data_IF_551408327061
#
_entry.id   IF_551408327061
#
_cell.length_a   1.000
_cell.length_b   1.000
_cell.length_c   1.000
_cell.angle_alpha   90.00
_cell.angle_beta   90.00
_cell.angle_gamma   90.00
#
_symmetry.space_group_name_H-M   'P 1'
#
loop_
_entity.id
_entity.type
_entity.pdbx_description
1 polymer ?
#
# COMPACT_ATOMS: atom_id res chain seq x y z
N UNK A 1 -15.30 -6.62 16.87
CA UNK A 1 -14.79 -4.93 16.81
C UNK A 1 -15.88 -4.41 15.50
N UNK A 2 -16.93 -3.29 16.08
CA UNK A 2 -17.16 -3.04 15.45
C UNK A 2 -16.83 -1.90 14.16
N UNK A 3 -17.41 -1.53 13.24
CA UNK A 3 -16.85 -0.20 11.98
C UNK A 3 -15.95 0.33 12.19
N UNK A 4 -15.06 1.20 12.04
CA UNK A 4 -14.11 2.22 12.55
C UNK A 4 -14.51 3.73 11.38
N UNK A 5 -14.71 4.55 12.39
CA UNK A 5 -15.58 5.97 11.55
C UNK A 5 -14.67 6.67 11.78
N UNK A 6 -14.61 8.03 11.61
CA UNK A 6 -14.41 9.65 12.06
C UNK A 6 -12.91 9.44 11.62
N UNK A 7 -12.25 10.24 12.10
CA UNK A 7 -10.59 10.65 12.44
C UNK A 7 -9.86 9.20 12.29
N UNK A 8 -10.38 8.01 12.75
CA UNK A 8 -9.66 7.29 13.19
C UNK A 8 -9.25 6.29 11.99
N UNK A 9 -10.46 6.49 11.07
CA UNK A 9 -10.46 5.70 9.51
C UNK A 9 -9.46 6.88 8.29
N UNK A 10 -9.99 8.13 8.71
CA UNK A 10 -8.74 9.34 8.00
C UNK A 10 -7.25 9.02 8.59
N UNK A 11 -7.15 8.65 9.90
CA UNK A 11 -5.45 8.00 9.90
C UNK A 11 -4.97 7.59 9.72
N UNK A 12 -5.88 6.17 9.54
CA UNK A 12 -5.40 5.08 8.43
C UNK A 12 -5.20 5.48 6.95
N UNK A 13 -6.19 6.08 6.77
CA UNK A 13 -6.24 6.27 4.82
C UNK A 13 -5.03 6.96 5.02
N UNK A 14 -4.61 8.25 5.36
CA UNK A 14 -3.77 8.98 5.30
C UNK A 14 -2.16 8.16 5.63
N UNK A 15 -1.96 7.49 6.58
CA UNK A 15 -1.01 6.58 6.91
C UNK A 15 -0.57 5.77 5.47
N UNK A 16 -1.20 5.31 4.86
CA UNK A 16 -1.55 4.23 3.95
C UNK A 16 -0.44 5.00 2.22
N UNK A 17 -0.32 6.46 2.03
CA UNK A 17 -0.11 7.01 1.52
C UNK A 17 1.81 7.68 1.48
N UNK A 18 1.64 7.38 2.90
CA UNK A 18 3.02 7.88 3.03
C UNK A 18 3.46 9.78 3.04
N UNK A 19 2.54 10.10 4.02
CA UNK A 19 2.93 11.86 3.49
C UNK A 19 4.06 12.39 3.26
N UNK A 20 5.01 12.11 4.27
CA UNK A 20 6.22 12.86 4.26
C UNK A 20 7.17 12.20 3.42
N UNK A 21 6.87 10.84 3.02
CA UNK A 21 7.50 10.54 2.10
C UNK A 21 7.46 10.99 0.37
N UNK A 22 6.10 10.86 0.35
CA UNK A 22 5.64 12.02 -1.06
C UNK A 22 5.78 13.46 -0.76
N UNK A 23 5.98 14.61 -0.03
CA UNK A 23 6.94 15.75 0.39
C UNK A 23 8.00 15.76 0.01
N UNK A 24 9.13 14.61 0.20
CA UNK A 24 10.74 14.15 0.30
C UNK A 24 11.16 14.15 -0.95
N UNK A 25 9.90 13.35 -1.85
CA UNK A 25 10.79 12.75 -3.11
C UNK A 25 11.43 13.63 -3.76
N UNK A 26 11.48 15.12 -3.83
CA UNK A 26 11.82 15.75 -4.29
C UNK A 26 11.86 16.08 -6.43
N UNK A 27 11.15 15.21 -6.60
CA UNK A 27 10.61 14.85 -8.46
C UNK A 27 10.61 16.26 -9.17
N UNK A 28 10.84 16.24 -10.11
CA UNK A 28 10.09 17.68 -11.34
C UNK A 28 8.55 17.32 -10.98
N UNK A 29 8.19 18.63 -11.04
CA UNK A 29 6.87 19.19 -11.27
C UNK A 29 6.13 18.47 -12.46
N UNK A 30 6.83 18.25 -13.65
CA UNK A 30 6.65 17.47 -15.00
C UNK A 30 6.56 15.84 -14.94
N UNK A 31 6.76 15.77 -13.65
CA UNK A 31 6.82 14.08 -13.43
C UNK A 31 5.87 14.10 -12.28
N UNK A 32 5.74 14.34 -11.28
CA UNK A 32 4.76 14.52 -10.43
C UNK A 32 3.28 15.02 -10.59
N UNK A 33 3.07 16.19 -11.13
CA UNK A 33 2.01 16.48 -11.73
C UNK A 33 1.13 15.75 -12.74
N UNK A 34 1.76 14.59 -13.93
CA UNK A 34 1.13 13.91 -14.78
C UNK A 34 0.63 12.65 -13.94
N UNK A 35 1.70 12.30 -12.88
CA UNK A 35 2.09 11.18 -11.97
C UNK A 35 1.03 10.92 -11.10
N UNK A 36 0.47 12.50 -10.73
CA UNK A 36 -0.82 12.67 -9.97
C UNK A 36 -2.17 12.02 -10.76
N UNK A 37 -2.31 12.83 -12.36
CA UNK A 37 -3.17 12.75 -12.83
C UNK A 37 -3.52 11.21 -13.50
N UNK A 38 -2.46 10.44 -13.96
CA UNK A 38 -2.54 9.11 -14.08
C UNK A 38 -2.84 8.04 -12.51
N UNK A 39 -2.85 8.55 -11.41
CA UNK A 39 -3.25 8.20 -10.18
C UNK A 39 -4.52 8.12 -9.86
N UNK A 40 -4.90 8.81 -10.36
CA UNK A 40 -6.73 9.85 -9.91
C UNK A 40 -7.58 8.54 -10.39
N UNK A 41 -7.33 7.88 -11.77
CA UNK A 41 -8.29 6.34 -11.80
C UNK A 41 -8.09 5.56 -10.58
N UNK A 42 -7.30 4.86 -9.87
CA UNK A 42 -6.94 4.59 -9.21
C UNK A 42 -7.31 4.35 -7.63
N UNK A 43 -7.57 5.81 -7.26
CA UNK A 43 -8.29 6.62 -5.78
C UNK A 43 -9.80 6.58 -6.57
N UNK A 44 -10.11 6.89 -7.69
CA UNK A 44 -11.46 6.60 -7.81
C UNK A 44 -12.22 5.20 -7.89
N UNK A 45 -11.55 4.64 -8.12
CA UNK A 45 -11.70 3.03 -8.37
C UNK A 45 -11.98 3.07 -6.88
N UNK A 46 -10.95 3.19 -5.93
CA UNK A 46 -10.79 2.86 -4.66
C UNK A 46 -11.86 3.27 -3.48
N UNK A 47 -12.17 4.92 -3.88
CA UNK A 47 -13.91 5.43 -3.93
C UNK A 47 -15.08 4.41 -3.96
N UNK A 48 -15.28 4.08 -5.10
CA UNK A 48 -16.52 3.49 -5.75
C UNK A 48 -16.40 2.36 -5.18
N UNK A 49 -15.24 1.70 -4.93
CA UNK A 49 -15.78 0.12 -4.10
C UNK A 49 -15.86 0.62 -2.52
N UNK A 50 -15.22 1.27 -2.11
CA UNK A 50 -15.24 1.41 -0.46
C UNK A 50 -17.13 2.25 -0.36
N UNK A 51 -17.50 2.88 -1.27
CA UNK A 51 -18.82 3.74 -1.19
C UNK A 51 -19.70 2.57 -1.16
N UNK A 52 -19.48 1.25 -2.28
CA UNK A 52 -20.31 0.46 -2.39
C UNK A 52 -20.21 -0.56 -1.27
N UNK A 53 -19.43 -0.66 -0.41
CA UNK A 53 -18.94 -2.15 0.46
C UNK A 53 -17.86 -1.49 0.64
N UNK A 54 -17.86 -1.44 2.67
CA UNK A 54 -16.20 -1.34 3.38
C UNK A 54 -16.16 -2.07 4.22
N UNK A 55 -15.83 -3.63 4.17
CA UNK A 55 -15.80 -4.47 5.12
C UNK A 55 -14.38 -4.85 4.83
N UNK A 56 -13.84 -5.90 5.87
CA UNK A 56 -13.18 -6.29 6.31
C UNK A 56 -11.82 -7.43 5.28
N UNK A 57 -12.97 -7.51 4.47
CA UNK A 57 -12.74 -8.77 3.69
C UNK A 57 -11.60 -7.59 2.30
N UNK A 58 -11.50 -6.51 2.23
CA UNK A 58 -10.95 -5.50 1.51
C UNK A 58 -11.58 -5.80 -0.23
N UNK A 59 -10.09 -5.64 -1.00
CA UNK A 59 -10.39 -5.48 -2.37
C UNK A 59 -10.39 -7.18 -3.02
N UNK A 60 -10.40 -8.27 -1.90
CA UNK A 60 -11.08 -9.93 -2.04
C UNK A 60 -12.76 -9.71 -2.27
N UNK A 61 -13.42 -9.04 -1.67
CA UNK A 61 -14.81 -8.87 -1.30
C UNK A 61 -15.19 -8.50 -3.22
N UNK A 62 -14.57 -6.99 -4.00
CA UNK A 62 -14.93 -6.96 -4.93
C UNK A 62 -14.10 -8.07 -5.86
N UNK A 63 -13.80 -8.85 -5.71
CA UNK A 63 -13.13 -9.44 -6.90
C UNK A 63 -13.89 -10.97 -6.26
N UNK A 64 -14.21 -11.24 -5.29
CA UNK A 64 -14.63 -12.83 -5.34
C UNK A 64 -15.93 -12.51 -5.82
N UNK A 65 -17.06 -11.63 -5.39
CA UNK A 65 -18.19 -11.08 -6.09
C UNK A 65 -18.00 -10.72 -7.34
N UNK A 66 -17.46 -11.08 -8.35
CA UNK A 66 -17.04 -11.16 -9.74
C UNK A 66 -17.36 -12.95 -10.06
N UNK A 67 -16.10 -13.23 -9.41
CA UNK A 67 -15.29 -15.02 -9.44
C UNK A 67 -14.86 -15.05 -8.25
N UNK A 68 -15.49 -16.11 -7.72
CA UNK A 68 -14.66 -17.02 -6.12
C UNK A 68 -13.36 -17.32 -6.46
N UNK A 69 -12.50 -17.62 -7.83
CA UNK A 69 -11.59 -18.26 -8.15
C UNK A 69 -10.73 -16.70 -8.33
N UNK A 70 -10.80 -15.60 -9.00
CA UNK A 70 -10.19 -14.15 -9.18
C UNK A 70 -10.24 -14.09 -7.52
N UNK A 71 -11.50 -14.19 -6.65
CA UNK A 71 -10.84 -13.53 -5.02
C UNK A 71 -10.11 -14.29 -4.99
N UNK A 72 -9.85 -15.71 -5.13
CA UNK A 72 -9.02 -16.42 -4.58
C UNK A 72 -7.29 -16.37 -4.74
N UNK A 73 -7.68 -15.58 -6.26
CA UNK A 73 -6.16 -15.33 -6.84
C UNK A 73 -5.71 -14.04 -6.08
N UNK A 74 -6.62 -13.14 -6.01
CA UNK A 74 -6.63 -11.71 -4.89
C UNK A 74 -6.21 -12.02 -3.96
N UNK A 75 -6.59 -12.71 -2.94
CA UNK A 75 -6.47 -13.24 -1.54
C UNK A 75 -4.75 -13.93 -1.55
N UNK A 76 -4.36 -14.60 -2.42
CA UNK A 76 -3.24 -15.07 -2.37
C UNK A 76 -2.31 -14.38 -2.63
N UNK A 77 -2.01 -14.05 -3.58
CA UNK A 77 -1.05 -13.01 -4.54
C UNK A 77 -0.95 -11.77 -2.85
N UNK A 78 -2.23 -10.93 -2.57
CA UNK A 78 -2.26 -10.20 -0.96
C UNK A 78 -1.70 -10.53 -0.28
N UNK A 79 -1.76 -11.62 -0.10
CA UNK A 79 -1.39 -11.86 1.58
C UNK A 79 0.41 -12.32 1.45
N UNK A 80 0.18 -12.96 0.20
CA UNK A 80 2.11 -12.62 -0.06
C UNK A 80 2.90 -11.45 0.29
N UNK A 81 2.13 -10.60 -1.46
CA UNK A 81 2.79 -9.86 -0.88
C UNK A 81 2.57 -8.78 0.31
N UNK A 82 1.85 -8.20 1.18
CA UNK A 82 1.83 -7.36 2.42
C UNK A 82 2.47 -7.89 3.38
N UNK A 83 2.63 -9.28 3.59
CA UNK A 83 3.36 -10.26 4.74
C UNK A 83 5.06 -9.45 4.35
N UNK A 84 5.35 -10.19 3.61
CA UNK A 84 6.77 -9.71 3.44
C UNK A 84 6.90 -8.95 3.20
N UNK A 85 5.85 -7.53 2.41
CA UNK A 85 5.88 -6.43 2.89
C UNK A 85 6.37 -5.14 3.85
N UNK A 86 5.57 -5.96 4.87
CA UNK A 86 5.69 -5.58 6.59
C UNK A 86 7.20 -6.13 6.95
N UNK A 87 8.05 -7.27 6.58
CA UNK A 87 8.90 -7.95 7.10
C UNK A 87 10.11 -6.49 6.54
N UNK A 88 10.36 -6.82 5.03
CA UNK A 88 11.52 -6.20 4.85
C UNK A 88 11.30 -4.68 4.88
N UNK A 89 10.01 -3.68 4.97
CA UNK A 89 10.05 -2.45 5.27
C UNK A 89 10.64 -2.30 6.64
N UNK A 90 10.65 -2.67 7.77
CA UNK A 90 10.94 -2.90 8.98
C UNK A 90 12.69 -2.17 8.41
N UNK A 91 13.20 -3.51 7.82
CA UNK A 91 14.73 -3.88 7.87
C UNK A 91 15.11 -2.28 6.67
N UNK A 92 14.32 -2.10 5.69
CA UNK A 92 14.63 -0.75 5.14
C UNK A 92 14.38 0.40 5.88
N UNK A 93 13.91 0.87 6.65
CA UNK A 93 13.37 1.77 7.72
C UNK A 93 15.30 1.90 8.74
N UNK A 94 15.15 0.76 9.31
CA UNK A 94 16.38 0.55 10.35
C UNK A 94 17.28 0.85 9.73
N UNK A 95 18.11 0.17 8.36
CA UNK A 95 19.54 0.00 8.15
C UNK A 95 19.70 1.24 6.78
N UNK A 96 18.01 1.51 6.13
CA UNK A 96 18.47 2.33 4.83
C UNK A 96 17.56 4.19 5.52
N UNK A 97 16.67 4.42 6.08
CA UNK A 97 16.04 5.40 6.36
C UNK A 97 16.77 5.86 7.39
N UNK A 98 17.03 5.55 8.53
CA UNK A 98 17.54 6.27 10.04
C UNK A 98 19.10 6.27 9.36
N UNK A 99 19.52 5.06 9.21
CA UNK A 99 20.89 5.17 8.91
C UNK A 99 21.92 5.36 10.15
N UNK A 100 21.31 3.82 11.21
CA UNK A 100 22.08 4.47 12.88
C UNK A 100 23.01 3.47 12.70
N UNK A 101 23.91 3.12 13.17
CA UNK A 101 24.86 1.93 13.42
C UNK A 101 24.20 0.73 13.63
N UNK A 102 24.57 -0.44 13.56
CA UNK A 102 24.37 -1.70 13.13
C UNK A 102 23.84 -2.24 14.48
N UNK A 103 24.28 -1.83 15.65
CA UNK A 103 23.75 -2.41 17.07
C UNK A 103 22.44 -1.82 16.97
N UNK A 104 21.85 -0.51 16.38
CA UNK A 104 21.38 -0.15 17.07
C UNK A 104 20.01 -0.58 15.83
N UNK A 105 20.63 -0.74 14.69
CA UNK A 105 19.51 -0.94 13.79
C UNK A 105 18.80 -2.27 13.61
N UNK A 106 19.89 -3.40 14.20
CA UNK A 106 19.28 -4.78 14.82
C UNK A 106 18.51 -5.01 15.99
N UNK A 107 18.23 -3.95 16.75
CA UNK A 107 17.72 -3.69 18.25
C UNK A 107 16.57 -3.50 17.63
N UNK A 108 16.32 -2.42 16.24
CA UNK A 108 15.02 -1.68 16.42
C UNK A 108 14.24 -2.80 15.45
N UNK A 109 15.17 -3.54 14.74
CA UNK A 109 14.45 -4.84 13.99
C UNK A 109 13.94 -5.85 14.32
N UNK A 110 14.11 -6.19 15.50
CA UNK A 110 13.45 -6.46 16.50
C UNK A 110 12.39 -6.19 17.65
N UNK A 111 12.56 -4.87 18.11
CA UNK A 111 11.40 -4.07 18.52
C UNK A 111 10.75 -3.31 18.17
N UNK A 112 10.72 -2.98 16.96
CA UNK A 112 9.50 -1.96 15.87
C UNK A 112 8.34 -3.40 15.67
N UNK A 113 8.74 -4.61 15.35
CA UNK A 113 7.69 -5.22 14.75
C UNK A 113 6.83 -6.15 16.53
N UNK A 114 7.50 -6.11 17.08
CA UNK A 114 7.34 -6.50 18.52
C UNK A 114 6.01 -5.10 19.23
N UNK A 115 6.66 -3.96 19.16
CA UNK A 115 5.92 -2.56 19.12
C UNK A 115 4.60 -2.49 18.34
N UNK A 116 4.81 -2.38 17.20
CA UNK A 116 3.51 -3.03 16.31
C UNK A 116 2.55 -3.98 16.40
N UNK A 117 3.08 -5.29 16.71
CA UNK A 117 1.87 -6.59 17.02
C UNK A 117 0.98 -6.32 18.24
N UNK A 118 1.90 -5.61 19.16
CA UNK A 118 1.53 -5.10 20.58
C UNK A 118 0.30 -4.15 20.03
N UNK A 119 0.42 -3.02 19.31
CA UNK A 119 -0.80 -2.33 18.89
C UNK A 119 -1.59 -2.81 18.46
N UNK A 120 -1.61 -3.77 17.45
CA UNK A 120 -2.75 -4.30 16.75
C UNK A 120 -3.44 -4.97 17.76
N UNK A 121 -2.87 -6.00 18.83
CA UNK A 121 -3.33 -6.78 19.33
C UNK A 121 -4.03 -6.38 20.15
N UNK A 122 -3.92 -4.93 21.09
CA UNK A 122 -4.53 -4.12 21.97
C UNK A 122 -5.46 -3.47 21.64
N UNK A 123 -5.33 -3.13 20.08
CA UNK A 123 -6.47 -2.55 19.48
C UNK A 123 -5.90 -1.27 19.02
N UNK A 124 -4.97 -0.46 19.65
CA UNK A 124 -4.37 0.60 19.45
C UNK A 124 -3.84 1.33 18.25
N UNK A 125 -3.30 0.46 17.46
CA UNK A 125 -3.28 0.65 15.70
C UNK A 125 -4.18 1.78 15.16
N UNK A 126 -5.38 1.72 15.52
CA UNK A 126 -5.93 2.94 14.69
C UNK A 126 -5.84 4.49 15.65
N UNK A 127 -5.35 4.41 16.93
CA UNK A 127 -4.91 5.71 17.19
C UNK A 127 -3.54 6.09 17.06
N UNK A 128 -2.74 5.03 17.04
CA UNK A 128 -0.98 5.87 16.85
C UNK A 128 -1.29 5.55 15.22
N UNK A 129 -1.97 5.20 14.13
CA UNK A 129 -2.09 5.20 13.10
C UNK A 129 -2.16 7.10 12.96
N UNK A 130 -3.44 7.30 13.55
CA UNK A 130 -3.66 8.76 13.64
C UNK A 130 -3.00 9.60 14.35
N UNK A 131 -2.06 9.58 15.07
CA UNK A 131 -0.88 10.17 15.88
C UNK A 131 0.38 10.08 14.56
N UNK A 132 0.57 9.08 14.25
CA UNK A 132 1.24 9.07 12.93
C UNK A 132 0.89 9.99 12.05
N UNK A 133 -0.31 9.80 11.12
CA UNK A 133 -0.90 10.57 10.14
C UNK A 133 -0.64 12.01 10.46
N UNK A 134 -1.26 12.50 11.31
CA UNK A 134 -0.94 13.86 12.02
C UNK A 134 0.56 14.46 11.87
N UNK A 135 1.56 13.69 12.93
CA UNK A 135 2.79 14.10 12.64
C UNK A 135 3.20 14.52 11.12
N UNK A 136 3.38 13.15 10.16
CA UNK A 136 4.10 13.24 9.14
C UNK A 136 3.40 14.06 8.33
N UNK A 137 1.92 14.80 8.35
CA UNK A 137 1.38 15.78 7.50
C UNK A 137 2.02 17.19 8.20
N UNK A 138 2.16 17.24 9.42
CA UNK A 138 2.89 18.32 10.19
C UNK A 138 4.04 18.86 9.49
N UNK A 139 5.01 17.72 9.52
CA UNK A 139 6.17 17.45 9.14
C UNK A 139 6.57 17.97 7.45
N UNK A 140 5.73 17.38 6.84
CA UNK A 140 5.71 17.63 5.37
C UNK A 140 5.57 19.08 5.36
N UNK A 141 4.88 19.78 5.66
CA UNK A 141 4.61 20.96 5.90
C UNK A 141 6.10 21.87 5.47
N UNK A 142 6.69 22.47 4.10
CA UNK A 142 7.83 23.56 4.12
C UNK A 142 7.68 24.44 4.82
N UNK A 143 8.30 24.28 6.06
CA UNK A 143 8.31 25.31 7.60
C UNK A 143 9.66 25.08 7.31
N UNK A 144 10.59 26.31 6.99
CA UNK A 144 12.31 26.55 7.23
C UNK A 144 12.65 26.19 8.84
N UNK A 145 11.77 26.24 9.66
CA UNK A 145 12.31 26.07 10.80
C UNK A 145 12.42 24.43 11.30
N UNK A 146 11.29 23.30 10.28
CA UNK A 146 11.19 22.17 10.05
C UNK A 146 12.53 21.87 9.64
N UNK A 147 13.43 22.63 8.91
CA UNK A 147 14.36 21.75 7.92
C UNK A 147 14.09 21.54 6.30
N UNK A 148 13.03 22.62 6.31
CA UNK A 148 12.88 22.82 4.90
C UNK A 148 13.42 23.86 4.41
N UNK A 149 14.20 23.92 2.94
CA UNK A 149 14.58 24.72 2.56
C UNK A 149 14.08 25.19 0.69
N UNK A 150 13.55 26.17 0.11
CA UNK A 150 12.99 26.47 -0.96
C UNK A 150 14.60 25.83 -2.32
N UNK A 151 13.93 25.27 -3.09
CA UNK A 151 14.69 24.91 -3.82
C UNK A 151 14.13 25.05 -5.69
N UNK A 152 14.31 26.06 -6.12
CA UNK A 152 14.21 26.34 -7.52
C UNK A 152 15.57 25.78 -8.29
N UNK A 153 15.39 24.58 -8.57
CA UNK A 153 16.26 23.75 -9.35
C UNK A 153 15.33 23.46 -11.10
N UNK A 154 16.28 23.84 -11.76
CA UNK A 154 15.86 23.14 -13.34
C UNK A 154 15.65 21.57 -12.88
N UNK A 155 14.34 21.02 -13.83
CA UNK A 155 14.38 19.98 -13.64
C UNK A 155 15.88 18.76 -14.03
N UNK A 156 15.44 18.07 -12.84
CA UNK A 156 17.00 16.87 -12.86
C UNK A 156 16.36 16.36 -14.48
N UNK A 157 17.39 16.42 -14.73
CA UNK A 157 17.96 15.65 -15.95
C UNK A 157 17.50 14.11 -16.35
N UNK A 158 16.45 14.01 -16.61
CA UNK A 158 15.64 12.42 -17.21
C UNK A 158 16.62 11.44 -17.91
N UNK A 159 17.63 10.68 -16.84
CA UNK A 159 18.45 9.84 -17.99
C UNK A 159 17.42 8.84 -18.28
N UNK A 160 16.17 9.00 -18.08
CA UNK A 160 15.08 7.69 -18.81
C UNK A 160 14.40 8.87 -19.46
N UNK A 161 13.83 8.03 -20.65
CA UNK A 161 12.68 9.15 -21.16
C UNK A 161 11.35 9.56 -20.11
N UNK A 162 10.89 10.42 -20.07
CA UNK A 162 9.60 11.03 -19.25
C UNK A 162 8.71 10.71 -18.92
N UNK A 163 8.06 9.58 -19.87
CA UNK A 163 7.25 8.70 -19.96
C UNK A 163 7.21 7.58 -19.00
N UNK A 164 8.79 7.20 -18.86
CA UNK A 164 9.00 5.85 -17.93
C UNK A 164 9.13 6.80 -16.54
N UNK A 165 9.93 7.70 -16.23
CA UNK A 165 9.86 8.42 -15.17
C UNK A 165 8.74 8.38 -14.31
N UNK A 166 7.53 8.99 -15.66
CA UNK A 166 6.34 9.56 -14.91
C UNK A 166 5.27 8.18 -14.78
N UNK A 167 5.29 6.58 -15.29
CA UNK A 167 4.83 5.52 -14.78
C UNK A 167 5.63 4.79 -13.45
N UNK A 168 6.82 5.18 -13.45
CA UNK A 168 7.51 4.63 -12.27
C UNK A 168 7.65 5.51 -11.04
N UNK A 169 7.16 6.73 -11.08
CA UNK A 169 7.07 7.29 -10.52
C UNK A 169 5.31 7.34 -9.56
N UNK A 170 4.39 7.03 -10.84
CA UNK A 170 3.07 6.91 -10.10
C UNK A 170 2.68 5.52 -9.66
N UNK A 171 3.43 4.76 -9.37
CA UNK A 171 3.56 3.38 -8.63
C UNK A 171 3.80 4.02 -6.85
N UNK A 172 3.88 4.69 -6.49
CA UNK A 172 4.05 5.31 -5.19
C UNK A 172 2.78 5.69 -4.43
N UNK A 173 1.94 5.78 -5.41
CA UNK A 173 0.21 6.15 -4.95
C UNK A 173 0.13 5.25 -4.48
N UNK A 174 -0.11 3.96 -5.54
CA UNK A 174 -0.38 2.48 -5.63
C UNK A 174 -0.74 2.31 -3.99
N UNK A 175 -0.35 2.91 -2.75
CA UNK A 175 -0.28 1.66 -1.62
C UNK A 175 -2.20 2.64 -1.14
N UNK A 176 -2.89 3.70 -1.72
CA UNK A 176 -4.31 3.86 -1.45
C UNK A 176 -4.99 2.83 -1.57
N UNK A 177 -4.68 1.31 -1.98
CA UNK A 177 -5.14 0.61 -2.22
C UNK A 177 -5.42 -0.48 -0.90
N UNK A 178 -4.62 -0.03 -0.30
CA UNK A 178 -5.08 -0.21 1.29
C UNK A 178 -6.23 0.48 1.91
N UNK A 179 -6.27 1.25 1.35
CA UNK A 179 -7.73 1.70 2.32
C UNK A 179 -9.27 0.80 2.05
N UNK A 180 -9.48 0.13 1.06
CA UNK A 180 -10.66 -1.21 1.56
C UNK A 180 -10.93 -2.15 2.79
N UNK A 181 -9.12 -2.26 3.03
CA UNK A 181 -9.26 -3.22 4.33
C UNK A 181 -9.35 -2.81 5.51
N UNK A 182 -9.72 -1.30 5.66
CA UNK A 182 -9.67 -0.50 7.05
C UNK A 182 -10.99 -0.94 7.71
N UNK A 183 -11.94 -2.01 7.44
CA UNK A 183 -13.58 -1.70 8.04
C UNK A 183 -13.94 -1.09 8.30
N UNK A 184 -14.26 -0.27 7.16
CA UNK A 184 -14.77 1.48 7.32
C UNK A 184 -16.15 1.68 7.26
N UNK A 185 -17.32 2.39 7.44
CA UNK A 185 -18.15 2.93 6.65
C UNK A 185 -18.47 3.57 5.70
N UNK A 186 -19.23 2.97 4.65
CA UNK A 186 -19.29 3.36 3.32
C UNK A 186 -20.16 5.38 3.17
N UNK A 187 -20.38 5.53 4.20
CA UNK A 187 -20.61 7.02 4.41
C UNK A 187 -19.22 7.73 4.41
N UNK A 188 -18.41 7.24 4.98
CA UNK A 188 -17.15 7.70 5.11
C UNK A 188 -16.15 7.81 3.56
N UNK A 189 -16.47 7.24 2.78
CA UNK A 189 -15.77 6.91 1.77
C UNK A 189 -15.34 8.24 0.77
N UNK A 190 -15.98 9.43 1.37
CA UNK A 190 -14.98 10.37 0.73
C UNK A 190 -13.95 10.66 1.55
N UNK A 191 -13.28 10.28 2.47
CA UNK A 191 -11.88 9.86 3.07
C UNK A 191 -11.22 9.42 1.91
N UNK A 192 -11.54 8.67 1.29
CA UNK A 192 -10.25 7.86 -0.40
C UNK A 192 -9.72 9.42 -0.74
N UNK A 193 -11.01 10.23 -1.21
CA UNK A 193 -10.49 11.91 -1.97
C UNK A 193 -9.41 12.83 -1.22
N UNK A 194 -10.29 12.76 -0.18
CA UNK A 194 -8.91 14.06 0.94
C UNK A 194 -8.00 13.16 0.83
N UNK A 195 -8.12 11.93 0.98
CA UNK A 195 -6.32 11.46 0.98
C UNK A 195 -6.06 11.68 0.76
N UNK A 196 -6.20 11.25 -1.39
CA UNK A 196 -5.54 11.20 -2.23
C UNK A 196 -5.38 13.04 -2.84
N UNK A 197 -6.14 13.94 -2.38
CA UNK A 197 -5.84 14.90 -2.61
C UNK A 197 -4.71 15.91 -1.76
N UNK A 198 -5.00 15.51 -0.31
CA UNK A 198 -3.76 15.65 0.62
C UNK A 198 -2.34 14.97 0.39
N UNK A 199 -1.89 13.30 -0.61
CA UNK A 199 -0.93 12.82 -0.96
C UNK A 199 -0.73 13.74 -2.30
N UNK A 200 -1.76 14.31 -3.12
CA UNK A 200 -1.43 14.88 -4.39
C UNK A 200 -0.47 15.92 -4.15
N UNK A 201 -0.93 16.82 -3.40
CA UNK A 201 -0.46 18.04 -3.11
C UNK A 201 1.05 18.12 -2.18
N UNK A 202 1.06 17.11 -1.18
CA UNK A 202 2.08 17.35 -0.68
C UNK A 202 3.73 16.80 -2.00
N UNK A 203 3.03 15.65 -2.59
CA UNK A 203 3.74 15.32 -3.73
C UNK A 203 4.37 16.62 -4.44
N UNK A 204 3.44 17.25 -4.78
CA UNK A 204 3.75 18.46 -6.12
C UNK A 204 4.66 19.55 -5.17
N UNK A 205 4.11 19.94 -4.17
CA UNK A 205 4.74 20.18 -3.49
C UNK A 205 6.51 19.96 -3.06
N UNK A 206 6.53 19.08 -2.79
CA UNK A 206 8.33 18.30 -2.82
C UNK A 206 8.96 18.53 -4.11
N UNK A 207 8.16 18.82 -5.25
CA UNK A 207 9.14 19.49 -6.42
C UNK A 207 9.61 20.88 -5.84
N UNK A 208 9.09 21.48 -5.03
CA UNK A 208 9.48 22.90 -4.72
C UNK A 208 10.31 22.91 -3.66
N UNK A 209 10.60 21.88 -2.39
CA UNK A 209 11.07 22.18 -1.26
C UNK A 209 12.12 20.79 -1.41
N UNK A 210 13.25 21.08 -0.65
CA UNK A 210 14.38 20.37 -0.73
C UNK A 210 14.12 19.82 0.89
N UNK A 211 13.94 18.95 1.75
CA UNK A 211 14.31 18.13 2.66
C UNK A 211 15.88 18.31 3.32
N UNK A 212 15.85 18.66 4.58
CA UNK A 212 17.40 18.18 5.44
C UNK A 212 17.55 16.89 5.60
N UNK A 213 18.63 16.56 6.21
CA UNK A 213 19.19 15.14 6.37
C UNK A 213 18.44 14.76 7.42
N UNK A 214 18.16 15.78 8.48
CA UNK A 214 17.27 15.00 9.54
C UNK A 214 15.36 15.17 9.27
N UNK A 215 14.60 16.03 8.43
CA UNK A 215 13.53 15.50 7.82
C UNK A 215 13.59 14.56 7.18
N UNK A 216 14.68 13.99 6.02
CA UNK A 216 14.52 12.80 5.27
C UNK A 216 14.20 11.22 6.22
N UNK A 217 15.52 11.81 7.41
CA UNK A 217 15.41 10.51 8.37
C UNK A 217 14.05 10.16 9.29
N UNK A 218 13.00 11.26 9.52
CA UNK A 218 11.74 11.25 9.86
C UNK A 218 10.86 10.73 9.34
N UNK A 219 10.85 10.33 7.68
CA UNK A 219 10.39 9.95 6.82
C UNK A 219 10.10 8.27 7.33
N UNK A 220 11.13 7.87 8.30
CA UNK A 220 10.46 6.60 9.12
C UNK A 220 9.13 6.52 9.35
N UNK A 221 8.78 7.69 10.12
CA UNK A 221 7.36 7.90 10.41
C UNK A 221 6.58 7.50 9.37
N UNK A 222 6.81 7.63 8.28
CA UNK A 222 5.76 7.45 7.12
C UNK A 222 5.94 5.89 6.74
N UNK A 223 6.94 5.55 6.89
CA UNK A 223 6.91 3.74 6.68
C UNK A 223 6.65 2.56 8.04
N UNK A 224 6.81 3.79 9.34
CA UNK A 224 6.65 2.66 10.28
C UNK A 224 4.81 2.74 10.01
N UNK A 225 4.10 3.72 9.61
CA UNK A 225 2.74 4.21 9.64
C UNK A 225 1.94 3.40 8.62
N UNK A 226 2.59 3.01 7.50
CA UNK A 226 2.33 2.13 6.30
C UNK A 226 2.48 0.61 7.10
N UNK A 227 3.72 0.32 7.40
CA UNK A 227 3.83 -1.23 7.85
C UNK A 227 2.39 -1.07 8.89
N UNK A 228 2.07 -0.57 9.87
CA UNK A 228 1.09 -0.89 10.72
C UNK A 228 -0.26 -0.68 10.48
N UNK A 229 -0.17 0.09 8.97
CA UNK A 229 -1.61 0.08 8.36
C UNK A 229 -1.96 -1.18 7.52
N UNK A 230 -0.72 -1.72 7.03
CA UNK A 230 -0.95 -2.87 6.57
C UNK A 230 -0.83 -4.28 7.26
N UNK A 231 -0.22 -4.17 8.52
CA UNK A 231 -0.72 -4.81 9.66
C UNK A 231 -2.09 -4.80 9.62
N UNK A 232 -2.70 -3.69 9.71
CA UNK A 232 -4.11 -3.67 10.20
C UNK A 232 -5.00 -4.37 9.62
N UNK A 233 -4.51 -4.37 7.83
CA UNK A 233 -5.41 -4.37 6.71
C UNK A 233 -5.10 -5.91 6.92
N UNK A 234 -3.97 -6.32 6.95
CA UNK A 234 -3.91 -8.39 7.13
C UNK A 234 -4.60 -8.69 8.02
N UNK A 235 -4.44 -8.30 9.68
CA UNK A 235 -5.27 -8.60 10.88
C UNK A 235 -7.12 -8.94 10.24
N UNK A 236 -7.32 -7.31 9.62
CA UNK A 236 -8.39 -7.45 9.15
C UNK A 236 -9.01 -8.37 8.28
N UNK A 237 -8.34 -8.81 7.84
CA UNK A 237 -8.43 -9.97 6.69
C UNK A 237 -8.61 -10.86 6.66
N UNK A 238 -7.64 -11.37 7.70
CA UNK A 238 -7.22 -13.02 8.14
C UNK A 238 -8.59 -13.02 9.51
N UNK A 239 -8.42 -11.99 10.33
CA UNK A 239 -9.08 -12.37 11.89
C UNK A 239 -10.28 -12.28 11.74
N UNK A 240 -11.08 -10.80 10.77
CA UNK A 240 -12.15 -10.56 11.15
C UNK A 240 -12.93 -11.07 9.61
N UNK A 241 -12.76 -10.45 8.25
CA UNK A 241 -12.85 -11.23 6.86
C UNK A 241 -13.29 -12.85 6.85
N UNK A 242 -12.06 -13.60 7.06
CA UNK A 242 -11.99 -15.60 6.99
C UNK A 242 -12.09 -15.37 8.63
N UNK A 243 -12.08 -15.11 9.30
CA UNK A 243 -12.51 -15.68 10.77
C UNK A 243 -11.30 -16.74 10.97
N UNK A 244 -10.06 -16.86 10.83
CA UNK A 244 -8.95 -17.44 10.82
C UNK A 244 -8.56 -16.85 12.46
N UNK A 245 -8.59 -18.05 13.43
CA UNK A 245 -8.37 -17.40 14.91
C UNK A 245 -7.07 -17.45 15.10
N UNK A 246 -6.45 -18.66 14.43
CA UNK A 246 -4.90 -18.49 15.12
C UNK A 246 -4.63 -17.32 14.14
N UNK A 247 -4.73 -16.65 13.18
CA UNK A 247 -3.80 -15.61 12.68
C UNK A 247 -3.58 -14.68 13.54
N UNK A 248 -4.13 -14.39 14.80
CA UNK A 248 -4.38 -13.71 15.60
C UNK A 248 -2.75 -13.19 15.88
N UNK A 249 -2.47 -14.96 16.72
CA UNK A 249 -1.09 -14.79 17.27
C UNK A 249 0.22 -15.32 16.41
N UNK A 250 -0.39 -16.21 15.19
CA UNK A 250 0.37 -16.86 14.25
C UNK A 250 1.49 -15.89 13.15
N UNK A 251 0.65 -14.65 13.04
CA UNK A 251 0.76 -13.71 12.27
C UNK A 251 1.83 -12.83 12.83
N UNK A 252 1.92 -11.87 14.22
CA UNK A 252 2.84 -11.39 14.93
C UNK A 252 3.98 -12.57 14.83
N UNK A 253 4.20 -13.72 15.21
CA UNK A 253 5.11 -14.46 15.84
C UNK A 253 5.61 -14.46 14.29
N UNK A 254 5.38 -14.79 13.09
CA UNK A 254 6.18 -14.92 11.30
C UNK A 254 6.45 -13.43 11.57
N UNK A 255 5.97 -12.63 11.75
CA UNK A 255 6.75 -11.15 11.10
C UNK A 255 7.80 -11.19 12.20
N UNK A 256 7.40 -11.31 13.38
CA UNK A 256 9.36 -11.34 14.66
C UNK A 256 10.08 -11.88 14.14
N UNK A 257 9.33 -13.84 13.97
CA UNK A 257 10.58 -14.20 13.16
C UNK A 257 11.43 -14.02 12.20
N UNK A 258 10.85 -13.84 10.72
CA UNK A 258 11.39 -13.42 9.60
C UNK A 258 12.11 -12.00 9.97
N UNK A 259 11.98 -11.01 10.66
CA UNK A 259 12.71 -9.88 11.32
C UNK A 259 14.36 -10.53 12.17
N UNK A 260 13.78 -11.39 13.10
CA UNK A 260 14.96 -12.23 13.87
C UNK A 260 15.99 -12.91 12.59
N UNK A 261 15.24 -13.77 11.36
CA UNK A 261 16.38 -14.41 10.63
C UNK A 261 16.67 -13.16 9.75
N UNK A 262 16.44 -11.57 8.99
CA UNK A 262 17.18 -11.01 8.55
C UNK A 262 18.26 -10.15 9.00
N UNK A 263 18.47 -10.61 10.20
CA UNK A 263 19.78 -10.04 11.32
C UNK A 263 21.09 -11.23 10.93
N UNK A 264 20.55 -12.12 9.59
CA UNK A 264 22.32 -12.97 9.48
C UNK A 264 22.52 -11.94 8.42
N UNK A 265 22.12 -11.79 7.25
CA UNK A 265 22.53 -10.71 6.18
C UNK A 265 20.78 -9.82 5.74
N UNK A 266 20.78 -8.96 6.04
CA UNK A 266 20.01 -7.80 5.80
C UNK A 266 20.16 -7.51 3.93
N UNK A 267 20.60 -7.31 3.74
CA UNK A 267 20.68 -7.10 2.33
C UNK A 267 19.78 -8.12 1.54
N UNK A 268 21.03 -9.67 1.17
CA UNK A 268 20.63 -10.59 0.87
C UNK A 268 18.78 -10.71 1.07
N UNK A 269 18.13 -10.45 2.51
CA UNK A 269 17.00 -10.98 3.28
C UNK A 269 16.21 -9.92 2.40
N UNK A 270 16.71 -8.81 2.11
CA UNK A 270 15.18 -7.49 1.80
C UNK A 270 15.47 -7.75 0.12
N UNK A 271 16.63 -8.37 -0.72
CA UNK A 271 16.23 -8.63 -1.88
C UNK A 271 15.57 -9.96 -1.99
N UNK A 272 15.58 -11.11 -1.18
CA UNK A 272 14.86 -12.61 -1.20
C UNK A 272 13.17 -12.21 -0.86
N UNK A 273 12.84 -10.68 -0.31
CA UNK A 273 11.85 -10.48 0.18
C UNK A 273 11.13 -9.34 -0.75
N UNK A 274 11.37 -9.01 -1.13
CA UNK A 274 11.22 -7.32 -2.35
C UNK A 274 10.55 -7.92 -3.41
N UNK A 275 11.28 -8.50 -3.61
CA UNK A 275 10.61 -9.14 -5.40
C UNK A 275 9.84 -9.70 -5.54
N UNK A 276 9.37 -10.62 -4.59
CA UNK A 276 8.29 -11.32 -4.59
C UNK A 276 6.92 -11.02 -4.23
N UNK A 277 7.49 -9.82 -2.78
CA UNK A 277 6.25 -9.05 -2.46
C UNK A 277 5.97 -7.93 -3.61
N UNK A 278 6.58 -7.36 -4.47
CA UNK A 278 6.20 -6.32 -5.14
C UNK A 278 5.49 -6.80 -6.50
N UNK A 279 6.18 -8.20 -7.15
CA UNK A 279 5.63 -8.94 -8.23
C UNK A 279 3.84 -9.21 -7.18
N UNK A 280 3.91 -10.16 -6.34
CA UNK A 280 2.41 -10.39 -5.79
C UNK A 280 1.78 -8.80 -5.87
N UNK A 281 1.68 -7.79 -5.18
CA UNK A 281 1.28 -6.54 -4.84
C UNK A 281 0.37 -6.46 -6.79
N UNK A 282 1.40 -6.44 -7.51
CA UNK A 282 1.19 -6.20 -9.22
C UNK A 282 -0.03 -6.93 -9.80
N UNK A 283 0.28 -8.21 -8.53
CA UNK A 283 -1.11 -9.21 -9.85
C UNK A 283 -2.58 -8.92 -8.72
N UNK A 284 -2.30 -8.63 -7.50
CA UNK A 284 -3.26 -8.44 -6.96
C UNK A 284 -3.98 -6.94 -7.17
N UNK A 285 -3.18 -6.28 -7.80
CA UNK A 285 -3.96 -4.55 -8.08
C UNK A 285 -4.36 -4.83 -9.42
N UNK A 286 -4.01 -5.96 -10.77
CA UNK A 286 -4.13 -6.13 -11.99
C UNK A 286 -5.66 -6.75 -11.90
N UNK A 287 -5.83 -7.70 -10.96
CA UNK A 287 -7.04 -8.78 -10.49
C UNK A 287 -8.46 -7.50 -9.90
N UNK A 288 -7.44 -6.80 -8.97
CA UNK A 288 -8.94 -5.46 -8.29
C UNK A 288 -9.26 -4.69 -9.21
N UNK A 289 -8.62 -4.09 -10.59
CA UNK A 289 -9.30 -3.03 -11.39
C UNK A 289 -9.27 -3.98 -12.59
N UNK A 290 -8.77 -5.18 -13.12
CA UNK A 290 -10.04 -6.01 -13.83
C UNK A 290 -11.21 -6.28 -13.69
N UNK A 291 -11.41 -6.50 -12.51
CA UNK A 291 -12.81 -7.02 -11.87
C UNK A 291 -13.83 -5.14 -11.78
N UNK A 292 -13.24 -4.44 -11.44
CA UNK A 292 -13.90 -3.45 -11.58
C UNK A 292 -15.17 -2.65 -12.42
N UNK A 293 -15.15 -2.66 -13.43
CA UNK A 293 -15.96 -2.18 -14.37
C UNK A 293 -17.26 -3.41 -14.31
N UNK A 294 -16.83 -4.72 -14.28
CA UNK A 294 -17.89 -5.48 -13.83
C UNK A 294 -18.87 -5.82 -12.47
N UNK A 295 -18.08 -5.55 -11.35
CA UNK A 295 -18.56 -5.32 -9.80
C UNK A 295 -19.45 -4.09 -9.74
N UNK A 296 -18.55 -3.31 -10.52
CA UNK A 296 -19.44 -1.42 -9.97
C UNK A 296 -20.79 -1.66 -11.18
N UNK A 297 -20.61 -2.02 -12.32
CA UNK A 297 -21.80 -2.04 -13.28
C UNK A 297 -22.66 -3.10 -12.32
N UNK A 298 -22.69 -3.98 -11.56
CA UNK A 298 -23.61 -5.10 -10.76
C UNK A 298 -24.05 -4.36 -9.65
N UNK A 299 -23.23 -3.59 -8.70
CA UNK A 299 -23.70 -2.72 -7.63
C UNK A 299 -24.43 -1.43 -8.23
N UNK A 300 -24.37 -1.07 -9.10
CA UNK A 300 -25.40 0.15 -9.73
C UNK A 300 -26.19 -0.39 -10.68
N UNK A 301 -26.83 -1.00 -10.75
CA UNK A 301 -27.82 -1.83 -12.06
C UNK A 301 -28.47 -0.73 -13.19
N UNK A 302 -28.71 0.54 -12.44
CA UNK A 302 -29.69 2.02 -13.38
C UNK A 302 -28.30 2.83 -13.75
N UNK A 303 -26.92 2.18 -14.43
CA UNK A 303 -26.03 3.04 -14.58
C UNK A 303 -26.29 3.18 -15.88
N UNK A 304 -25.97 4.54 -16.47
CA UNK A 304 -25.86 4.84 -17.65
C UNK A 304 -25.20 4.13 -18.57
N UNK A 305 -24.97 3.77 -19.98
CA UNK A 305 -24.24 4.20 -20.77
C UNK A 305 -22.72 4.23 -20.75
N UNK A 306 -22.86 5.70 -20.51
CA UNK A 306 -21.63 6.50 -20.40
C UNK A 306 -20.82 6.41 -18.90
N UNK A 307 -21.47 6.06 -17.84
CA UNK A 307 -20.66 5.59 -16.55
C UNK A 307 -20.44 4.30 -16.78
N UNK A 308 -21.07 3.27 -17.36
CA UNK A 308 -20.38 2.01 -17.81
C UNK A 308 -19.09 2.19 -18.15
N UNK A 309 -19.23 2.92 -19.68
CA UNK A 309 -17.85 3.54 -19.84
C UNK A 309 -16.38 4.17 -19.30
N UNK A 310 -16.96 4.96 -18.54
CA UNK A 310 -15.98 5.16 -17.94
C UNK A 310 -15.32 4.48 -16.67
N UNK A 311 -16.36 3.71 -15.72
CA UNK A 311 -15.67 2.63 -15.12
C UNK A 311 -14.46 1.54 -15.91
N UNK A 312 -14.90 1.42 -17.37
CA UNK A 312 -13.58 0.47 -18.00
C UNK A 312 -12.42 1.65 -18.59
N UNK A 313 -12.83 2.77 -18.78
CA UNK A 313 -11.63 3.53 -19.20
C UNK A 313 -10.99 3.35 -17.10
N UNK A 314 -11.63 4.34 -16.52
CA UNK A 314 -10.65 4.03 -14.81
C UNK A 314 -10.03 2.57 -14.71
N UNK A 315 -10.30 1.46 -15.00
CA UNK A 315 -9.93 0.04 -14.88
C UNK A 315 -8.72 -0.06 -16.08
N UNK A 316 -8.91 0.20 -17.58
CA UNK A 316 -8.13 0.07 -18.15
C UNK A 316 -6.81 0.98 -17.90
N UNK A 317 -6.73 2.19 -17.56
CA UNK A 317 -5.35 2.89 -17.01
C UNK A 317 -5.00 2.38 -15.16
N UNK A 318 -6.09 1.56 -14.79
CA UNK A 318 -5.23 1.52 -13.68
C UNK A 318 -4.68 0.48 -13.15
N UNK A 319 -5.13 -0.44 -14.78
CA UNK A 319 -4.27 -1.86 -14.66
C UNK A 319 -3.45 -2.05 -15.71
N UNK A 320 -3.16 -0.55 -16.75
CA UNK A 320 -1.63 -0.20 -16.85
C UNK A 320 -0.80 -0.11 -16.30
N UNK A 321 -1.27 0.48 -15.30
CA UNK A 321 -0.28 1.44 -14.42
C UNK A 321 -0.10 -0.08 -13.57
N UNK A 322 -0.54 -1.04 -12.93
CA UNK A 322 -0.10 -2.07 -12.82
C UNK A 322 0.54 -3.26 -13.33
N UNK A 323 0.42 -3.18 -14.71
CA UNK A 323 0.83 -4.57 -15.46
C UNK A 323 2.07 -3.61 -15.87
N UNK A 324 2.40 -2.03 -15.79
CA UNK A 324 3.83 -1.51 -16.32
C UNK A 324 4.42 -2.07 -14.74
N UNK A 325 3.76 -1.87 -13.46
CA UNK A 325 4.74 -2.27 -12.75
C UNK A 325 5.40 -3.28 -12.63
N UNK A 326 4.04 -4.69 -12.90
CA UNK A 326 4.98 -6.07 -12.74
C UNK A 326 6.09 -6.36 -13.82
N UNK A 327 5.68 -5.96 -15.46
CA UNK A 327 6.75 -5.50 -16.03
C UNK A 327 8.36 -4.93 -15.74
N UNK A 328 7.88 -3.94 -15.34
CA UNK A 328 8.95 -3.10 -14.18
C UNK A 328 9.80 -3.97 -13.44
N UNK A 329 9.19 -4.84 -12.89
CA UNK A 329 9.71 -5.90 -11.57
C UNK A 329 10.26 -6.91 -12.26
N UNK A 330 9.90 -7.61 -13.17
CA UNK A 330 10.55 -8.88 -14.00
C UNK A 330 11.21 -8.35 -14.68
N UNK A 331 11.80 -7.42 -15.64
CA UNK A 331 12.52 -7.11 -16.27
C UNK A 331 13.47 -6.52 -15.94
N UNK A 332 13.89 -6.34 -14.63
CA UNK A 332 15.21 -5.85 -13.68
C UNK A 332 15.73 -6.93 -12.92
N UNK A 333 14.71 -7.86 -12.15
CA UNK A 333 14.88 -9.12 -11.79
C UNK A 333 15.70 -10.03 -12.83
N UNK A 334 16.72 -11.02 -12.01
CA UNK A 334 17.91 -11.77 -12.69
C UNK A 334 18.09 -12.57 -11.39
N UNK A 335 18.15 -13.72 -11.79
CA UNK A 335 19.17 -15.27 -11.14
C UNK A 335 17.96 -15.64 -10.78
N UNK A 336 17.94 -15.66 -9.30
CA UNK A 336 17.07 -16.10 -8.17
C UNK A 336 15.71 -15.11 -8.30
N UNK A 337 16.09 -13.60 -8.05
CA UNK A 337 14.99 -13.02 -7.71
C UNK A 337 13.79 -13.36 -8.96
N UNK A 338 14.25 -13.59 -10.13
CA UNK A 338 13.57 -13.45 -11.40
C UNK A 338 12.29 -14.82 -11.01
N UNK A 339 13.08 -15.78 -10.33
CA UNK A 339 12.56 -17.43 -10.13
C UNK A 339 11.13 -16.97 -9.21
N UNK A 340 11.53 -16.10 -7.87
CA UNK A 340 11.07 -15.97 -6.83
C UNK A 340 9.72 -15.12 -7.23
N UNK A 341 9.78 -14.05 -8.16
CA UNK A 341 8.96 -12.63 -8.87
C UNK A 341 8.24 -13.68 -9.95
N UNK A 342 8.41 -14.83 -10.67
CA UNK A 342 7.54 -15.40 -11.54
C UNK A 342 7.14 -16.65 -10.16
N UNK A 343 7.13 -16.63 -9.30
CA UNK A 343 6.64 -18.02 -8.21
C UNK A 343 5.53 -17.19 -7.87
N UNK A 344 5.61 -16.07 -7.20
CA UNK A 344 4.67 -14.92 -6.24
C UNK A 344 3.63 -14.60 -7.49
N UNK A 345 3.43 -14.92 -8.91
CA UNK A 345 2.63 -14.55 -9.57
C UNK A 345 1.73 -15.69 -9.72
N UNK A 346 2.68 -17.15 -10.35
CA UNK A 346 2.12 -18.08 -10.73
C UNK A 346 1.38 -19.13 -9.35
N UNK A 347 1.93 -18.53 -8.03
CA UNK A 347 1.44 -19.69 -6.72
C UNK A 347 0.20 -19.39 -6.75
N UNK A 348 -0.29 -17.65 -6.75
CA UNK A 348 -1.28 -17.51 -6.11
C UNK A 348 -2.30 -17.28 -7.51
N UNK A 349 -2.10 -17.56 -8.56
CA UNK A 349 -3.17 -17.96 -9.64
C UNK A 349 -3.08 -19.47 -9.63
N UNK A 350 -2.46 -20.55 -9.30
CA UNK A 350 -2.70 -21.69 -9.04
C UNK A 350 -3.75 -21.96 -8.00
N UNK A 351 -3.32 -21.61 -6.63
CA UNK A 351 -3.76 -21.53 -5.48
C UNK A 351 -5.47 -21.27 -5.84
N UNK A 352 -5.33 -19.86 -6.26
CA UNK A 352 -6.77 -19.22 -6.16
C UNK A 352 -7.71 -19.55 -7.24
N UNK A 353 -7.01 -20.77 -7.84
CA UNK A 353 -7.91 -21.57 -9.22
C UNK A 353 -8.67 -22.42 -8.23
N UNK A 354 -7.48 -23.30 -8.18
CA UNK A 354 -7.30 -24.77 -7.52
C UNK A 354 -8.43 -24.83 -6.26
N UNK A 355 -7.77 -24.24 -4.86
CA UNK A 355 -8.34 -24.00 -4.02
C UNK A 355 -8.79 -22.11 -3.30
N UNK A 356 -9.78 -21.63 -4.32
CA UNK A 356 -10.27 -20.68 -3.47
C UNK A 356 -11.03 -20.48 -2.32
N UNK A 357 -10.58 -19.68 -1.67
CA UNK A 357 -11.24 -19.51 -0.22
C UNK A 357 -12.23 -18.94 0.17
N UNK A 358 -13.72 -19.53 0.55
CA UNK A 358 -14.32 -18.22 0.73
C UNK A 358 -14.75 -18.13 2.37
N UNK A 359 -14.94 -16.81 2.29
CA UNK A 359 -15.22 -16.34 3.81
C UNK A 359 -16.24 -16.87 4.65
N UNK A 360 -16.27 -16.94 5.25
CA UNK A 360 -17.72 -17.98 6.29
C UNK A 360 -18.53 -17.07 6.22
N UNK A 361 -20.11 -17.38 5.71
CA UNK A 361 -21.08 -16.87 5.67
C UNK A 361 -21.67 -15.51 6.89
N UNK A 362 -21.81 -14.75 6.71
CA UNK A 362 -22.60 -13.58 7.85
C UNK A 362 -23.10 -14.75 8.51
N UNK A 363 -23.21 -14.72 10.01
CA UNK A 363 -24.16 -15.03 10.84
C UNK A 363 -25.30 -14.26 11.07
N UNK A 364 -26.52 -14.55 10.45
CA UNK A 364 -27.63 -13.90 10.36
C UNK A 364 -27.38 -13.24 11.87
#
# INVERSE_FOLDING_TARGET
MGKVSGLMLLGFSLSTTAPLVLATLHESVLVTAPMVALTLPVALIIYLYVKSYWGPEGLYHYASSVSIRLGGVQFYSWLISYFLYIVYTVDYVDYMVLKVPDQVANALTLILPLVLSILVLTGASYAALLALAIAQVVLALPIPQLGWALFLAPPSAVNQGLFVNILSSSLLIVCITLIPYANGDPRSSRYVMYVFLVSAILLVMGSFFKASTIVNQLTSLSYIGLILAEYVALYNLLFLGFRIKPSRVVVPVLVVLLDAVSLINYNEFYDLTIYPSVSALYLTLLVSFAVAPIYLTRARPGSSTAVKAAYIALAAVSSLIAAYGAYSVISTSSGVELYESLAAIVVPIVLGVLKPLKPPSPTR
#
